data_IF_342387005318
#
_entry.id   IF_342387005318
#
_cell.length_a   1.000
_cell.length_b   1.000
_cell.length_c   1.000
_cell.angle_alpha   90.00
_cell.angle_beta   90.00
_cell.angle_gamma   90.00
#
_symmetry.space_group_name_H-M   'P 1'
#
loop_
_entity.id
_entity.type
_entity.pdbx_description
1 polymer ?
#
# COMPACT_ATOMS: atom_id res chain seq x y z
N UNK A 1 -31.05 2.77 22.69
CA UNK A 1 -29.82 1.75 23.51
C UNK A 1 -28.76 2.42 22.22
N UNK A 2 -28.79 2.64 21.27
CA UNK A 2 -27.41 3.39 20.58
C UNK A 2 -27.11 4.96 21.09
N UNK A 3 -28.39 5.51 22.07
CA UNK A 3 -28.38 6.87 22.55
C UNK A 3 -26.93 7.10 23.30
N UNK A 4 -26.33 6.45 23.82
CA UNK A 4 -25.76 6.23 25.21
C UNK A 4 -24.11 6.10 24.54
N UNK A 5 -24.18 5.21 23.27
CA UNK A 5 -22.67 5.41 22.48
C UNK A 5 -23.12 6.70 21.44
N UNK A 6 -23.58 6.99 20.96
CA UNK A 6 -24.10 8.46 19.71
C UNK A 6 -23.22 9.32 20.90
N UNK A 7 -23.85 9.38 22.32
CA UNK A 7 -23.65 10.49 23.33
C UNK A 7 -22.26 10.64 23.81
N UNK A 8 -21.53 9.61 23.49
CA UNK A 8 -20.43 8.75 24.32
C UNK A 8 -18.98 9.61 23.38
N UNK A 9 -19.23 9.45 21.60
CA UNK A 9 -18.98 9.24 20.91
C UNK A 9 -18.58 10.94 20.57
N UNK A 10 -19.33 11.70 20.82
CA UNK A 10 -19.67 13.12 21.18
C UNK A 10 -18.85 13.86 22.02
N UNK A 11 -18.34 12.94 23.27
CA UNK A 11 -17.22 13.21 24.28
C UNK A 11 -15.92 12.89 23.50
N UNK A 12 -16.12 12.15 22.81
CA UNK A 12 -14.46 11.69 22.54
C UNK A 12 -14.24 12.84 21.06
N UNK A 13 -14.97 13.15 20.50
CA UNK A 13 -14.77 13.87 19.22
C UNK A 13 -13.86 15.10 19.51
N UNK A 14 -14.10 15.88 21.19
CA UNK A 14 -13.17 16.64 21.88
C UNK A 14 -13.80 18.23 20.98
N UNK A 15 -12.42 18.76 20.71
CA UNK A 15 -12.47 19.96 20.21
C UNK A 15 -13.55 19.81 18.81
N UNK A 16 -13.34 18.49 18.23
CA UNK A 16 -14.22 18.30 16.79
C UNK A 16 -15.55 18.12 16.57
N UNK A 17 -16.36 18.12 18.48
CA UNK A 17 -17.32 18.55 18.35
C UNK A 17 -17.61 19.64 18.30
N UNK A 18 -18.65 20.29 17.47
CA UNK A 18 -18.35 21.91 17.13
C UNK A 18 -20.01 22.23 18.18
N UNK A 19 -20.66 21.71 18.45
CA UNK A 19 -21.55 21.57 19.43
C UNK A 19 -21.73 20.73 20.86
N UNK A 20 -20.48 20.57 21.29
CA UNK A 20 -20.19 19.43 22.64
C UNK A 20 -21.60 20.26 23.68
N UNK A 21 -21.78 19.00 24.22
CA UNK A 21 -22.80 19.30 25.60
C UNK A 21 -21.93 19.67 26.43
N UNK A 22 -22.31 20.58 27.69
CA UNK A 22 -21.29 20.99 28.87
C UNK A 22 -20.66 19.70 29.22
N UNK A 23 -21.18 18.49 29.54
CA UNK A 23 -21.33 17.12 30.22
C UNK A 23 -20.52 16.38 29.22
N UNK A 24 -20.45 16.50 27.68
CA UNK A 24 -19.37 15.81 27.08
C UNK A 24 -18.13 16.38 27.61
N UNK A 25 -17.93 18.05 27.23
CA UNK A 25 -16.77 18.78 27.49
C UNK A 25 -16.11 18.27 29.05
N UNK A 26 -16.73 17.98 29.67
CA UNK A 26 -16.54 18.12 31.51
C UNK A 26 -15.81 16.35 31.14
N UNK A 27 -16.65 15.35 30.56
CA UNK A 27 -16.24 13.72 30.46
C UNK A 27 -14.78 13.75 29.85
N UNK A 28 -15.18 14.58 28.27
CA UNK A 28 -13.79 14.99 27.39
C UNK A 28 -12.38 14.94 28.39
N UNK A 29 -12.07 15.95 28.94
CA UNK A 29 -10.82 16.73 29.88
C UNK A 29 -10.78 15.52 31.30
N UNK A 30 -11.52 14.66 31.47
CA UNK A 30 -11.48 13.82 32.52
C UNK A 30 -10.67 12.53 31.89
N UNK A 31 -11.00 12.36 30.46
CA UNK A 31 -11.01 10.86 29.96
C UNK A 31 -9.43 11.61 29.23
N UNK A 32 -9.72 12.34 28.63
CA UNK A 32 -7.90 12.89 27.97
C UNK A 32 -7.13 12.99 29.00
N UNK A 33 -6.93 12.73 30.59
CA UNK A 33 -6.17 13.15 32.00
C UNK A 33 -5.66 11.55 31.56
N UNK A 34 -6.20 10.80 31.20
CA UNK A 34 -5.63 9.55 31.47
C UNK A 34 -4.55 9.13 30.74
N UNK A 35 -3.67 9.01 31.27
CA UNK A 35 -1.79 8.89 30.66
C UNK A 35 -1.40 8.10 29.14
N UNK A 36 -2.63 6.70 29.22
CA UNK A 36 -2.70 5.75 28.13
C UNK A 36 -3.58 6.24 26.67
N UNK A 37 -4.30 6.81 27.05
CA UNK A 37 -5.39 7.56 26.18
C UNK A 37 -4.61 9.20 25.32
N UNK A 38 -3.92 8.89 26.14
CA UNK A 38 -2.78 10.35 24.98
C UNK A 38 -2.48 10.21 23.58
N UNK A 39 -2.38 8.77 23.01
CA UNK A 39 -2.47 7.93 21.56
C UNK A 39 -3.83 8.49 20.51
N UNK A 40 -4.48 9.40 21.39
CA UNK A 40 -5.83 10.19 21.24
C UNK A 40 -6.48 9.45 19.63
N UNK A 41 -5.37 9.65 18.77
CA UNK A 41 -5.63 9.16 17.15
C UNK A 41 -6.30 7.51 16.72
N UNK A 42 -5.47 6.92 18.03
CA UNK A 42 -5.94 5.18 17.93
C UNK A 42 -7.02 4.72 18.56
N UNK A 43 -7.00 5.48 20.06
CA UNK A 43 -8.51 5.27 20.73
C UNK A 43 -9.56 5.38 20.35
N UNK A 44 -9.50 6.58 19.09
CA UNK A 44 -10.94 7.39 18.22
C UNK A 44 -11.18 6.57 17.60
N UNK A 45 -10.41 5.67 16.93
CA UNK A 45 -10.40 4.88 15.73
C UNK A 45 -11.25 3.34 16.52
N UNK A 46 -10.41 2.89 17.34
CA UNK A 46 -11.13 1.72 18.09
C UNK A 46 -12.66 2.10 18.86
N UNK A 47 -12.79 3.13 19.14
CA UNK A 47 -14.31 3.52 19.38
C UNK A 47 -15.05 4.05 18.40
N UNK A 48 -14.52 4.80 17.19
CA UNK A 48 -15.46 4.35 16.39
C UNK A 48 -15.69 2.77 15.45
N UNK A 49 -15.33 2.01 16.01
CA UNK A 49 -15.47 0.56 15.63
C UNK A 49 -16.68 -0.06 16.66
N UNK A 50 -16.34 0.33 17.96
CA UNK A 50 -16.94 0.29 19.26
C UNK A 50 -18.61 0.96 19.03
N UNK A 51 -19.02 1.90 18.88
CA UNK A 51 -19.95 2.72 18.05
C UNK A 51 -20.76 2.01 16.84
N UNK A 52 -19.63 1.55 15.68
CA UNK A 52 -20.48 1.13 15.19
C UNK A 52 -21.14 -0.33 15.08
N UNK A 53 -20.23 -1.08 15.67
CA UNK A 53 -20.78 -2.32 16.77
C UNK A 53 -21.62 -2.23 17.59
N UNK A 54 -21.60 -1.22 18.21
CA UNK A 54 -23.31 -1.31 19.29
C UNK A 54 -24.65 -0.94 18.46
N UNK A 55 -24.43 -0.63 17.55
CA UNK A 55 -25.61 -0.64 16.31
C UNK A 55 -25.95 -1.62 15.47
N UNK A 56 -24.91 -2.26 15.50
CA UNK A 56 -25.20 -3.89 14.66
C UNK A 56 -23.94 -4.81 15.57
N UNK A 57 -23.76 -5.61 16.32
CA UNK A 57 -22.86 -6.69 16.93
C UNK A 57 -22.51 -7.46 16.30
N UNK A 58 -23.73 -8.03 15.41
CA UNK A 58 -23.77 -9.61 13.85
C UNK A 58 -22.70 -9.21 13.20
N UNK A 59 -22.67 -7.99 12.76
CA UNK A 59 -21.65 -8.11 11.58
C UNK A 59 -20.75 -8.09 11.37
N UNK A 60 -20.24 -9.11 11.09
CA UNK A 60 -18.85 -9.84 10.68
C UNK A 60 -17.94 -8.65 10.34
N UNK A 61 -18.50 -8.08 9.14
CA UNK A 61 -17.43 -7.05 8.53
C UNK A 61 -16.94 -5.73 9.63
N UNK A 62 -17.59 -5.35 10.69
CA UNK A 62 -17.38 -4.49 11.51
C UNK A 62 -16.13 -5.00 13.02
N UNK A 63 -16.31 -6.45 13.58
CA UNK A 63 -15.39 -6.89 13.57
C UNK A 63 -13.85 -7.40 12.69
N UNK A 64 -14.23 -7.42 11.85
CA UNK A 64 -13.20 -7.14 10.84
C UNK A 64 -12.63 -5.72 10.70
N UNK A 65 -13.27 -4.88 11.06
CA UNK A 65 -12.54 -3.33 10.79
C UNK A 65 -12.16 -3.04 12.21
N UNK A 66 -12.57 -3.81 13.19
CA UNK A 66 -12.32 -3.59 14.49
C UNK A 66 -10.71 -4.57 14.52
N UNK A 67 -10.84 -5.22 14.10
CA UNK A 67 -9.62 -6.39 14.25
C UNK A 67 -8.14 -5.71 13.37
N UNK A 68 -8.69 -4.94 12.46
CA UNK A 68 -7.40 -4.23 11.66
C UNK A 68 -7.24 -3.31 12.23
N UNK A 69 -8.30 -2.16 12.72
CA UNK A 69 -7.78 -1.31 13.55
C UNK A 69 -6.94 -1.62 14.89
N UNK A 70 -6.73 -2.68 15.63
CA UNK A 70 -6.17 -3.32 16.67
C UNK A 70 -4.60 -3.76 16.16
N UNK A 71 -4.37 -4.39 14.89
CA UNK A 71 -3.30 -4.50 14.64
C UNK A 71 -2.82 -3.35 13.93
N UNK A 72 -3.20 -2.36 13.82
CA UNK A 72 -2.63 -1.36 13.65
C UNK A 72 -1.79 -0.58 14.95
N UNK A 73 -2.31 -1.03 15.97
CA UNK A 73 -2.03 -0.45 17.11
C UNK A 73 -0.54 -1.17 17.74
N UNK A 74 0.43 -2.46 16.94
CA UNK A 74 1.54 -2.47 17.24
C UNK A 74 2.39 -2.22 16.67
N UNK A 75 3.43 -1.40 17.46
CA UNK A 75 4.14 -0.67 17.25
C UNK A 75 5.10 -1.00 15.75
N UNK A 76 5.45 -0.05 14.87
CA UNK A 76 6.26 -0.42 13.55
C UNK A 76 5.77 -1.63 12.35
N UNK A 77 5.21 -2.88 12.62
CA UNK A 77 4.68 -3.98 12.15
C UNK A 77 3.20 -3.24 12.03
N UNK A 78 2.13 -3.05 13.12
CA UNK A 78 1.10 -3.09 12.95
C UNK A 78 0.46 -2.40 11.65
N UNK A 79 1.28 -0.77 11.29
CA UNK A 79 0.16 0.31 10.39
C UNK A 79 0.70 -0.36 9.19
N UNK A 80 1.67 -1.21 8.51
CA UNK A 80 2.21 -1.96 7.28
C UNK A 80 1.10 -3.08 7.20
N UNK A 81 1.05 -3.95 8.14
CA UNK A 81 -0.13 -4.78 8.13
C UNK A 81 -1.65 -4.49 8.30
N UNK A 82 -1.63 -3.32 8.96
CA UNK A 82 -3.36 -2.15 8.91
C UNK A 82 -3.27 -2.14 6.79
N UNK A 83 -2.22 -1.36 6.63
CA UNK A 83 -2.58 -0.76 4.86
C UNK A 83 -2.44 -2.18 3.91
N UNK A 84 -2.15 -3.67 4.38
CA UNK A 84 -2.10 -4.81 3.69
C UNK A 84 -3.53 -5.37 3.76
N UNK A 85 -4.03 -5.48 4.96
CA UNK A 85 -5.28 -6.08 4.86
C UNK A 85 -6.66 -5.30 4.62
N UNK A 86 -6.32 -3.51 4.81
CA UNK A 86 -7.06 -2.69 4.33
C UNK A 86 -7.22 -2.74 2.58
N UNK A 87 -6.28 -3.43 2.18
CA UNK A 87 -6.49 -3.51 0.85
C UNK A 87 -7.15 -4.78 0.78
N UNK A 88 -6.57 -5.59 1.50
CA UNK A 88 -7.38 -7.12 0.88
C UNK A 88 -8.68 -7.39 1.22
N UNK A 89 -9.58 -6.57 2.06
CA UNK A 89 -10.96 -6.28 2.65
C UNK A 89 -11.40 -5.71 1.18
N UNK A 90 -10.64 -4.48 1.29
CA UNK A 90 -11.23 -3.56 -0.52
C UNK A 90 -11.64 -4.87 -1.78
N UNK A 91 -10.38 -5.63 -1.72
CA UNK A 91 -10.45 -6.54 -3.04
C UNK A 91 -11.77 -7.63 -2.71
N UNK A 92 -11.52 -8.65 -0.95
CA UNK A 92 -12.48 -9.19 -0.80
C UNK A 92 -13.92 -8.91 -1.50
N UNK A 93 -14.48 -7.38 -0.64
CA UNK A 93 -15.86 -6.98 -0.20
C UNK A 93 -15.91 -6.42 -2.24
N UNK A 94 -15.07 -6.60 -2.98
CA UNK A 94 -15.60 -6.37 -3.75
C UNK A 94 -15.75 -7.42 -5.30
N UNK A 95 -15.88 -8.60 -4.37
CA UNK A 95 -16.70 -9.75 -5.39
C UNK A 95 -15.05 -10.85 -5.68
N UNK A 96 -13.57 -10.11 -5.57
CA UNK A 96 -12.67 -10.55 -5.54
C UNK A 96 -12.14 -10.52 -7.41
N UNK A 97 -12.38 -9.38 -7.65
CA UNK A 97 -12.22 -9.08 -8.74
C UNK A 97 -10.50 -8.31 -9.11
N UNK A 98 -9.56 -8.47 -10.40
CA UNK A 98 -8.68 -8.03 -10.09
C UNK A 98 -7.86 -8.38 -9.44
N UNK A 99 -7.73 -9.52 -8.71
CA UNK A 99 -7.12 -10.48 -8.02
C UNK A 99 -5.44 -9.85 -8.01
N UNK A 100 -4.71 -9.57 -9.13
CA UNK A 100 -3.42 -9.55 -9.55
C UNK A 100 -3.28 -8.19 -8.92
N UNK A 101 -3.84 -7.13 -9.24
CA UNK A 101 -4.03 -5.88 -9.04
C UNK A 101 -3.99 -5.61 -7.57
N UNK A 102 -4.55 -6.15 -6.77
CA UNK A 102 -4.72 -6.19 -5.34
C UNK A 102 -3.32 -6.71 -4.57
N UNK A 103 -3.15 -8.48 -5.03
CA UNK A 103 -2.01 -8.53 -5.11
C UNK A 103 -0.66 -7.71 -5.14
N UNK A 104 -0.64 -7.09 -6.34
CA UNK A 104 0.40 -6.25 -6.52
C UNK A 104 1.05 -5.07 -5.87
N UNK A 105 -0.61 -4.34 -5.47
CA UNK A 105 -0.63 -3.34 -4.54
C UNK A 105 -0.19 -3.68 -2.77
N UNK A 106 -0.34 -5.20 -2.23
CA UNK A 106 -0.38 -5.26 -1.12
C UNK A 106 0.96 -5.92 -1.13
N UNK A 107 2.02 -6.23 -2.05
CA UNK A 107 3.06 -6.44 -2.08
C UNK A 107 4.32 -4.93 -2.14
N UNK A 108 3.11 -4.58 -3.28
CA UNK A 108 3.95 -2.86 -3.01
C UNK A 108 3.80 -2.61 -1.75
N UNK A 109 2.88 -2.53 -0.67
CA UNK A 109 3.05 -1.55 0.49
C UNK A 109 4.38 -2.23 1.32
N UNK A 110 4.63 -3.70 0.97
CA UNK A 110 5.07 -4.54 1.97
C UNK A 110 6.41 -4.16 1.84
N UNK A 111 7.06 -4.14 0.67
CA UNK A 111 8.08 -3.55 -0.78
C UNK A 111 8.65 -2.12 0.02
N UNK A 112 7.74 -1.57 0.16
CA UNK A 112 7.75 0.22 0.30
C UNK A 112 8.20 0.23 1.97
N UNK A 113 7.83 -1.07 2.93
CA UNK A 113 8.16 -0.96 4.18
C UNK A 113 9.32 -1.84 4.91
N UNK A 114 10.32 -1.92 3.55
CA UNK A 114 11.41 -2.61 3.62
C UNK A 114 11.83 -4.32 4.15
N UNK A 115 10.52 -5.15 4.02
CA UNK A 115 10.47 -6.25 4.81
C UNK A 115 10.91 -7.14 3.83
N UNK A 116 12.02 -7.22 3.05
CA UNK A 116 12.29 -8.09 2.40
C UNK A 116 11.26 -8.62 1.54
N UNK A 117 11.49 -9.86 1.07
CA UNK A 117 10.54 -11.08 0.14
C UNK A 117 9.03 -10.82 0.36
N UNK A 118 8.18 -9.84 -0.21
CA UNK A 118 7.17 -9.88 0.42
C UNK A 118 6.04 -11.01 0.57
N UNK A 119 6.42 -12.00 -0.58
CA UNK A 119 5.88 -13.10 -0.64
C UNK A 119 5.95 -13.92 0.73
N UNK A 120 7.07 -14.02 0.87
CA UNK A 120 7.71 -14.75 2.23
C UNK A 120 7.52 -14.38 3.59
N UNK A 121 7.42 -13.20 3.42
CA UNK A 121 7.36 -12.10 4.52
C UNK A 121 5.87 -12.46 5.18
N UNK A 122 4.93 -12.14 4.01
CA UNK A 122 4.02 -12.44 4.70
C UNK A 122 3.12 -13.66 5.21
N UNK A 123 3.83 -14.54 3.87
CA UNK A 123 3.63 -16.02 4.34
C UNK A 123 4.17 -16.31 5.71
N UNK A 124 4.80 -15.74 6.50
CA UNK A 124 5.99 -16.30 7.48
C UNK A 124 4.95 -15.42 9.05
N UNK A 125 4.11 -14.43 8.24
CA UNK A 125 3.46 -13.50 9.31
C UNK A 125 2.99 -14.56 10.88
N UNK A 126 3.00 -14.33 12.61
CA UNK A 126 2.93 -15.13 13.33
C UNK A 126 1.31 -14.32 14.03
N UNK A 127 0.18 -14.81 12.79
CA UNK A 127 -0.79 -14.33 12.74
C UNK A 127 -1.93 -14.17 14.62
N UNK A 128 -1.16 -15.57 15.20
CA UNK A 128 -1.94 -15.95 16.46
C UNK A 128 -1.05 -15.38 17.27
N UNK A 129 0.18 -14.48 17.06
CA UNK A 129 0.67 -13.77 17.97
C UNK A 129 -0.07 -12.65 17.71
N UNK A 130 -0.53 -12.25 16.89
CA UNK A 130 -1.03 -10.55 16.28
C UNK A 130 -2.11 -10.92 17.09
N UNK A 131 -3.25 -12.05 16.81
CA UNK A 131 -4.46 -11.94 17.53
C UNK A 131 -4.29 -11.79 18.77
N UNK A 132 -3.44 -12.88 19.55
CA UNK A 132 -3.19 -12.38 20.73
C UNK A 132 -3.13 -11.26 21.59
N UNK A 133 -2.00 -10.26 20.50
CA UNK A 133 -2.07 -8.79 21.02
C UNK A 133 -3.31 -8.09 20.55
N UNK A 134 -3.89 -8.45 19.48
CA UNK A 134 -4.87 -7.25 19.53
C UNK A 134 -6.47 -7.34 20.21
N UNK A 135 -6.14 -8.78 20.53
CA UNK A 135 -7.28 -8.94 22.15
C UNK A 135 -7.03 -8.19 23.07
N UNK A 136 -5.53 -8.14 23.44
CA UNK A 136 -5.01 -7.19 24.77
C UNK A 136 -5.24 -6.26 24.35
N UNK A 137 -4.55 -5.34 23.48
CA UNK A 137 -4.93 -4.18 23.24
C UNK A 137 -6.63 -3.77 23.85
N UNK A 138 -7.24 -4.79 22.67
CA UNK A 138 -8.72 -4.34 22.90
C UNK A 138 -9.39 -4.58 24.34
N UNK A 139 -9.10 -5.30 25.15
CA UNK A 139 -8.56 -5.05 26.78
C UNK A 139 -8.64 -4.39 27.40
N UNK A 140 -7.24 -3.93 27.45
CA UNK A 140 -6.75 -2.81 27.59
C UNK A 140 -7.65 -1.45 27.25
N UNK A 141 -7.94 -1.41 26.26
CA UNK A 141 -8.40 0.19 26.23
C UNK A 141 -9.52 -0.09 26.46
N UNK A 142 -10.77 -1.08 26.56
CA UNK A 142 -11.96 -1.14 27.36
C UNK A 142 -12.17 -0.98 28.58
N UNK A 143 -10.95 -1.50 28.90
CA UNK A 143 -10.75 -1.50 30.52
C UNK A 143 -10.48 0.13 31.29
N UNK A 144 -9.68 0.77 30.43
CA UNK A 144 -9.48 2.07 30.66
C UNK A 144 -10.59 2.66 30.28
N UNK A 145 -11.56 2.95 29.20
CA UNK A 145 -12.46 3.74 28.84
C UNK A 145 -13.44 3.52 30.38
N UNK A 146 -13.62 2.48 30.47
CA UNK A 146 -14.56 2.25 31.84
C UNK A 146 -13.75 2.43 33.41
N UNK A 147 -12.62 2.35 33.24
CA UNK A 147 -11.91 3.03 34.63
C UNK A 147 -11.70 4.89 34.19
N UNK A 148 -11.96 5.69 33.41
CA UNK A 148 -12.23 6.70 33.18
C UNK A 148 -13.65 7.12 33.34
N UNK A 149 -14.67 6.24 32.77
CA UNK A 149 -16.16 6.17 33.29
C UNK A 149 -16.45 6.35 34.13
N UNK A 150 -15.99 5.35 34.85
CA UNK A 150 -15.79 5.12 36.87
C UNK A 150 -15.52 6.30 37.14
N UNK A 151 -14.50 7.12 37.07
CA UNK A 151 -13.58 8.05 37.43
C UNK A 151 -14.22 9.41 37.45
N UNK A 152 -14.85 9.59 36.92
CA UNK A 152 -16.45 10.55 36.02
C UNK A 152 -17.44 10.39 37.32
N UNK A 153 -17.73 9.17 37.08
CA UNK A 153 -19.03 8.75 38.16
C UNK A 153 -19.15 9.09 39.35
N UNK A 154 -17.50 8.80 39.74
CA UNK A 154 -16.89 8.54 41.49
C UNK A 154 -16.50 10.37 42.23
N UNK A 155 -16.92 11.06 41.08
CA UNK A 155 -16.55 12.82 40.92
C UNK A 155 -17.47 13.02 41.24
N UNK A 156 -17.46 14.18 42.58
CA UNK A 156 -18.21 14.83 43.66
C UNK A 156 -19.17 16.14 42.67
N UNK A 157 -18.07 16.44 41.75
CA UNK A 157 -18.96 17.58 40.73
C UNK A 157 -19.83 16.87 39.22
N UNK A 158 -19.53 15.69 39.25
CA UNK A 158 -19.88 14.76 38.23
C UNK A 158 -21.65 14.57 38.70
N UNK A 159 -21.70 13.98 40.05
CA UNK A 159 -22.87 13.79 40.88
C UNK A 159 -23.71 15.28 40.72
N UNK A 160 -23.22 16.26 41.33
CA UNK A 160 -23.66 17.36 41.08
C UNK A 160 -24.37 18.15 39.62
N UNK A 161 -23.29 18.00 38.79
CA UNK A 161 -23.70 18.70 37.06
C UNK A 161 -24.62 17.31 36.32
N UNK A 162 -24.23 16.00 36.61
CA UNK A 162 -24.66 15.10 35.56
C UNK A 162 -26.36 14.75 36.07
N UNK A 163 -26.71 14.79 37.44
CA UNK A 163 -27.75 14.37 37.69
C UNK A 163 -28.41 13.01 37.15
N UNK A 164 -29.09 12.81 36.34
CA UNK A 164 -30.22 11.62 35.98
C UNK A 164 -29.24 11.60 34.59
N UNK A 165 -28.27 12.12 33.94
CA UNK A 165 -27.34 11.95 33.00
C UNK A 165 -26.45 10.53 33.27
N UNK A 166 -26.02 10.12 34.85
CA UNK A 166 -25.19 9.68 34.88
C UNK A 166 -25.93 7.95 35.01
N UNK A 167 -26.97 7.80 34.34
CA UNK A 167 -27.39 6.43 33.87
C UNK A 167 -26.89 6.22 32.47
N UNK A 168 -26.49 7.16 31.59
CA UNK A 168 -26.22 7.28 30.64
C UNK A 168 -24.35 6.69 30.93
N UNK A 169 -23.57 6.75 31.37
CA UNK A 169 -22.53 6.62 31.87
C UNK A 169 -22.19 4.79 31.77
N UNK A 170 -23.24 4.36 32.87
CA UNK A 170 -23.70 3.39 33.10
C UNK A 170 -24.06 2.08 31.97
N UNK A 171 -24.74 2.55 31.05
CA UNK A 171 -25.14 1.93 29.81
C UNK A 171 -23.78 2.05 28.92
N UNK A 172 -23.00 3.13 28.71
CA UNK A 172 -21.92 2.73 27.89
C UNK A 172 -20.44 2.22 28.83
N UNK A 173 -20.89 1.59 29.94
CA UNK A 173 -19.74 0.85 30.55
C UNK A 173 -20.46 -0.18 30.21
N UNK A 174 -21.71 -0.83 29.97
CA UNK A 174 -22.58 -2.38 30.29
C UNK A 174 -22.09 -2.70 28.79
N UNK A 175 -22.43 -1.58 27.57
CA UNK A 175 -22.21 -1.64 26.10
C UNK A 175 -20.85 -2.00 25.89
N UNK A 176 -19.44 -1.38 26.84
CA UNK A 176 -18.77 -1.50 26.22
C UNK A 176 -18.31 -3.20 27.05
N UNK A 177 -18.97 -3.88 28.47
CA UNK A 177 -18.56 -5.06 28.84
C UNK A 177 -18.96 -6.16 27.83
N UNK A 178 -20.17 -5.51 27.23
CA UNK A 178 -21.20 -6.65 26.15
C UNK A 178 -20.18 -6.82 24.71
N UNK A 179 -19.65 -5.56 24.52
CA UNK A 179 -18.79 -5.62 23.13
C UNK A 179 -17.22 -6.24 23.83
N UNK A 180 -16.93 -6.20 24.81
CA UNK A 180 -15.76 -6.53 25.32
C UNK A 180 -15.93 -8.49 25.24
N UNK A 181 -16.88 -9.23 26.04
CA UNK A 181 -17.37 -10.40 25.77
C UNK A 181 -17.35 -10.99 24.93
N UNK A 182 -17.70 -10.54 23.48
CA UNK A 182 -18.70 -10.60 22.44
C UNK A 182 -16.86 -10.52 21.64
N UNK A 183 -16.08 -9.81 21.79
CA UNK A 183 -14.72 -9.93 20.85
C UNK A 183 -13.46 -10.46 21.40
N UNK A 184 -14.46 -11.20 22.79
CA UNK A 184 -12.95 -12.73 22.99
C UNK A 184 -13.50 -13.23 21.74
N UNK A 185 -13.69 -13.97 21.29
CA UNK A 185 -14.73 -14.58 20.13
C UNK A 185 -14.40 -14.34 18.82
N UNK A 186 -14.91 -13.01 18.32
CA UNK A 186 -14.82 -12.94 17.31
C UNK A 186 -13.65 -11.78 16.59
N UNK A 187 -12.92 -11.05 17.46
CA UNK A 187 -11.80 -10.91 17.18
C UNK A 187 -10.36 -11.65 16.24
N UNK A 188 -10.06 -13.06 17.24
CA UNK A 188 -9.70 -13.97 16.86
C UNK A 188 -10.30 -14.90 15.25
N UNK A 189 -11.68 -14.36 15.51
CA UNK A 189 -12.09 -14.79 14.49
C UNK A 189 -12.02 -14.14 12.71
N UNK A 190 -12.00 -12.84 13.10
CA UNK A 190 -11.62 -11.81 12.14
C UNK A 190 -10.61 -12.01 11.92
N UNK A 191 -9.39 -12.62 12.37
CA UNK A 191 -7.80 -12.70 12.20
C UNK A 191 -7.56 -13.69 11.77
N UNK A 192 -8.34 -14.98 11.71
CA UNK A 192 -8.19 -16.00 10.62
C UNK A 192 -8.53 -16.05 9.65
N UNK A 193 -9.73 -15.43 9.51
CA UNK A 193 -10.28 -14.79 8.19
C UNK A 193 -9.59 -14.07 7.46
N UNK A 194 -8.81 -12.74 8.05
CA UNK A 194 -7.70 -11.90 7.43
C UNK A 194 -6.91 -13.01 6.98
N UNK A 195 -6.12 -14.00 7.99
CA UNK A 195 -4.98 -14.80 7.23
C UNK A 195 -5.40 -15.80 5.96
N UNK A 196 -6.97 -16.45 6.25
CA UNK A 196 -7.51 -16.99 5.31
C UNK A 196 -7.24 -16.55 3.77
N UNK A 197 -7.89 -15.22 3.50
CA UNK A 197 -7.98 -14.23 2.33
C UNK A 197 -6.74 -13.91 2.24
N UNK A 198 -5.20 -14.29 2.96
CA UNK A 198 -4.24 -13.31 2.70
C UNK A 198 -3.96 -14.41 2.03
N UNK A 199 -3.58 -15.97 2.80
CA UNK A 199 -3.16 -16.78 1.89
C UNK A 199 -3.57 -17.49 0.34
N UNK A 200 -4.85 -17.65 0.63
CA UNK A 200 -5.32 -17.34 -0.83
C UNK A 200 -5.18 -16.58 -1.81
N UNK A 201 -5.39 -15.32 -1.54
CA UNK A 201 -4.54 -14.26 -2.53
C UNK A 201 -3.09 -14.50 -3.00
N UNK A 202 -2.25 -14.92 -2.06
CA UNK A 202 -0.95 -15.06 -1.87
C UNK A 202 -0.95 -16.63 -2.98
N UNK A 203 -1.59 -17.19 -3.06
CA UNK A 203 -1.40 -18.55 -3.72
C UNK A 203 -1.34 -18.22 -5.08
N UNK A 204 -2.11 -17.36 -5.60
CA UNK A 204 -1.67 -16.54 -6.97
C UNK A 204 -0.39 -15.97 -7.13
N UNK A 205 0.30 -15.18 -6.28
CA UNK A 205 1.79 -15.60 -6.66
C UNK A 205 2.25 -16.63 -7.17
N UNK A 206 2.82 -16.27 -8.63
CA UNK A 206 3.21 -16.97 -9.65
C UNK A 206 4.77 -16.93 -8.55
N UNK A 207 5.47 -18.31 -8.66
CA UNK A 207 6.68 -18.02 -8.62
C UNK A 207 7.46 -17.77 -10.15
N UNK A 208 8.45 -16.51 -9.87
CA UNK A 208 8.87 -15.61 -10.91
C UNK A 208 9.39 -16.88 -11.83
N UNK A 209 8.75 -16.88 -12.89
CA UNK A 209 9.48 -17.64 -14.08
C UNK A 209 9.91 -16.57 -15.27
N UNK A 210 11.21 -16.28 -15.62
CA UNK A 210 11.44 -15.07 -15.80
C UNK A 210 12.43 -15.37 -17.40
N UNK A 211 12.04 -16.01 -18.29
CA UNK A 211 12.54 -15.88 -19.49
C UNK A 211 13.15 -14.17 -19.66
N UNK A 212 14.28 -14.02 -19.94
CA UNK A 212 14.97 -13.08 -20.09
C UNK A 212 14.91 -13.15 -21.68
N UNK A 213 14.90 -12.00 -22.37
CA UNK A 213 15.32 -12.03 -24.43
C UNK A 213 16.42 -11.69 -24.04
N UNK A 214 17.49 -11.94 -23.35
CA UNK A 214 19.33 -12.25 -23.54
C UNK A 214 19.11 -13.43 -22.62
N UNK A 215 19.91 -14.45 -23.06
CA UNK A 215 20.18 -15.66 -21.99
C UNK A 215 21.07 -15.52 -21.40
N UNK A 216 21.25 -14.77 -20.04
CA UNK A 216 21.71 -14.34 -18.81
C UNK A 216 20.86 -13.98 -17.82
N UNK A 217 21.06 -15.15 -16.80
CA UNK A 217 19.91 -15.71 -16.36
C UNK A 217 20.88 -14.95 -14.91
N UNK A 218 20.05 -13.35 -14.66
CA UNK A 218 19.98 -12.81 -13.20
C UNK A 218 18.58 -13.35 -12.14
N UNK A 219 19.01 -14.03 -11.12
CA UNK A 219 18.05 -14.41 -9.95
C UNK A 219 18.13 -12.82 -9.23
N UNK A 220 17.12 -12.03 -9.60
CA UNK A 220 15.88 -11.32 -8.52
C UNK A 220 14.67 -11.03 -8.48
N UNK A 221 13.75 -11.81 -8.00
CA UNK A 221 12.69 -11.92 -8.26
C UNK A 221 12.01 -10.42 -8.56
N UNK A 222 10.81 -10.53 -9.32
CA UNK A 222 9.75 -8.49 -9.10
C UNK A 222 9.60 -8.07 -7.32
N UNK A 223 9.96 -8.88 -6.53
CA UNK A 223 9.87 -8.38 -5.13
C UNK A 223 11.15 -7.53 -4.88
N UNK A 224 12.05 -6.63 -5.59
CA UNK A 224 13.18 -5.87 -5.16
C UNK A 224 13.19 -4.74 -6.01
N UNK A 225 11.83 -3.97 -7.12
CA UNK A 225 11.44 -3.17 -7.72
C UNK A 225 11.12 -1.92 -6.82
N UNK A 226 12.11 -0.48 -6.97
CA UNK A 226 11.55 0.69 -5.84
C UNK A 226 10.05 0.96 -6.22
N UNK A 227 9.68 1.71 -4.79
CA UNK A 227 8.27 2.07 -5.38
C UNK A 227 8.16 2.79 -6.51
N UNK A 228 8.69 3.78 -6.94
CA UNK A 228 8.37 4.78 -8.41
C UNK A 228 8.22 3.57 -9.46
N UNK A 229 9.66 2.94 -9.23
CA UNK A 229 9.31 1.70 -10.66
C UNK A 229 7.56 1.08 -10.73
N UNK A 230 7.15 -0.20 -9.72
CA UNK A 230 6.09 -0.06 -9.18
C UNK A 230 4.90 0.25 -9.82
N UNK A 231 5.26 1.95 -9.16
CA UNK A 231 4.03 2.76 -9.87
C UNK A 231 4.03 3.25 -11.21
N UNK A 232 5.32 2.83 -11.98
CA UNK A 232 5.51 3.26 -13.44
C UNK A 232 4.70 2.12 -14.40
N UNK A 233 4.96 0.93 -13.80
CA UNK A 233 4.31 -0.65 -14.27
C UNK A 233 3.24 -0.09 -14.15
N UNK A 234 2.27 0.41 -13.24
CA UNK A 234 1.05 0.12 -13.08
C UNK A 234 0.65 1.53 -14.08
N UNK A 235 0.90 2.57 -13.48
CA UNK A 235 0.66 3.35 -14.44
C UNK A 235 0.76 3.63 -16.41
N UNK A 236 1.28 2.51 -16.55
CA UNK A 236 1.67 2.07 -18.20
C UNK A 236 0.45 0.92 -18.47
N UNK A 237 0.57 -0.21 -17.50
CA UNK A 237 -0.51 -1.22 -17.73
C UNK A 237 -2.11 -0.39 -17.70
N UNK A 238 -2.00 0.55 -17.05
CA UNK A 238 -3.89 1.63 -17.01
C UNK A 238 -3.30 2.33 -18.13
N UNK A 239 -2.91 3.22 -18.26
CA UNK A 239 -3.11 4.27 -19.08
C UNK A 239 -2.73 3.85 -20.69
N UNK A 240 -1.56 3.16 -21.26
CA UNK A 240 -1.54 2.81 -22.46
C UNK A 240 -2.47 1.31 -22.27
N UNK A 241 -2.87 0.29 -21.59
CA UNK A 241 -3.88 -0.38 -21.91
C UNK A 241 -5.36 0.45 -21.91
N UNK A 242 -6.09 1.35 -21.44
CA UNK A 242 -6.99 2.03 -21.39
C UNK A 242 -6.76 2.61 -22.76
N UNK A 243 -6.04 3.06 -23.28
CA UNK A 243 -6.09 3.85 -24.66
C UNK A 243 -6.37 2.82 -25.99
N UNK A 244 -5.88 2.31 -25.69
CA UNK A 244 -5.48 0.90 -26.80
C UNK A 244 -7.02 0.35 -26.26
N UNK A 245 -7.73 0.14 -25.56
CA UNK A 245 -8.98 -0.81 -25.52
C UNK A 245 -10.17 1.00 -26.08
N UNK A 246 -9.94 1.89 -25.92
CA UNK A 246 -10.95 3.17 -26.14
C UNK A 246 -10.56 3.67 -27.74
N UNK A 247 -9.14 2.98 -27.98
CA UNK A 247 -9.14 3.46 -29.78
C UNK A 247 -9.74 2.16 -30.22
N UNK A 248 -9.17 0.82 -29.79
CA UNK A 248 -9.90 -0.22 -30.41
C UNK A 248 -11.49 -0.52 -30.64
N UNK A 249 -11.99 -0.18 -29.34
CA UNK A 249 -13.72 0.48 -29.04
C UNK A 249 -14.21 1.59 -30.47
N UNK A 250 -13.34 2.69 -30.89
CA UNK A 250 -13.56 3.30 -31.98
C UNK A 250 -12.82 2.93 -33.18
N UNK A 251 -12.85 1.55 -33.61
CA UNK A 251 -12.64 1.43 -34.83
C UNK A 251 -11.44 2.27 -35.75
N UNK A 252 -10.19 2.12 -34.66
CA UNK A 252 -8.63 3.01 -35.13
C UNK A 252 -8.32 1.74 -35.54
N UNK A 253 -7.09 1.60 -36.86
CA UNK A 253 -6.10 0.51 -37.39
C UNK A 253 -5.46 0.51 -36.45
N UNK A 254 -4.41 -0.48 -36.38
CA UNK A 254 -3.66 -1.42 -35.41
C UNK A 254 -2.53 -0.37 -35.97
N UNK A 255 -2.17 0.24 -36.50
CA UNK A 255 -0.80 1.19 -36.93
C UNK A 255 -1.49 2.99 -36.12
N UNK A 256 -2.45 3.08 -36.32
CA UNK A 256 -2.95 4.48 -35.40
C UNK A 256 -2.50 3.48 -33.58
N UNK A 257 -3.39 2.65 -33.26
CA UNK A 257 -3.23 2.68 -31.90
C UNK A 257 -1.70 2.09 -31.58
N UNK A 258 -0.87 1.78 -32.49
CA UNK A 258 0.51 1.64 -32.31
C UNK A 258 1.30 2.34 -31.92
N UNK A 259 1.11 3.64 -33.15
CA UNK A 259 1.60 4.95 -32.92
C UNK A 259 1.34 5.51 -31.54
N UNK A 260 -0.26 5.75 -31.04
CA UNK A 260 -0.39 6.19 -30.19
C UNK A 260 -0.03 5.88 -28.78
N UNK A 261 0.17 4.06 -28.77
CA UNK A 261 0.26 3.54 -27.64
C UNK A 261 2.02 3.32 -27.40
N UNK A 262 2.59 3.65 -28.41
CA UNK A 262 3.70 3.90 -28.01
C UNK A 262 4.54 5.76 -27.70
N UNK A 263 3.70 6.18 -28.21
CA UNK A 263 4.09 7.99 -27.62
C UNK A 263 3.58 7.94 -26.39
N UNK A 264 2.38 7.29 -26.05
CA UNK A 264 2.08 7.09 -24.77
C UNK A 264 3.04 6.87 -23.89
N UNK A 265 3.29 5.63 -24.13
CA UNK A 265 4.10 4.45 -22.76
C UNK A 265 5.50 5.73 -23.21
N UNK A 266 6.20 6.18 -24.16
CA UNK A 266 6.91 7.11 -23.85
C UNK A 266 6.97 8.30 -22.99
N UNK A 267 5.68 9.19 -23.30
CA UNK A 267 5.34 10.22 -21.89
C UNK A 267 5.64 9.61 -20.48
N UNK A 268 4.72 8.36 -20.13
CA UNK A 268 5.06 8.09 -19.17
C UNK A 268 6.40 7.60 -18.59
N UNK A 269 6.99 6.91 -19.64
CA UNK A 269 8.46 6.85 -19.44
C UNK A 269 9.11 8.04 -18.74
N UNK A 270 9.30 9.02 -19.71
CA UNK A 270 9.52 10.51 -19.47
C UNK A 270 9.47 10.81 -17.88
N UNK A 271 7.88 10.95 -17.95
CA UNK A 271 6.97 11.31 -16.61
C UNK A 271 7.72 11.06 -14.95
N UNK A 272 7.84 9.70 -15.28
CA UNK A 272 8.97 8.46 -14.37
C UNK A 272 10.38 8.85 -14.05
N UNK A 273 11.08 9.46 -15.02
CA UNK A 273 12.56 9.76 -15.32
C UNK A 273 12.47 10.55 -14.47
N UNK A 274 11.56 12.11 -14.72
CA UNK A 274 11.65 13.06 -14.15
C UNK A 274 11.48 13.02 -12.51
N UNK A 275 10.92 12.26 -11.93
CA UNK A 275 10.72 11.84 -10.38
C UNK A 275 11.58 10.65 -10.38
N UNK A 276 12.51 10.14 -10.95
CA UNK A 276 13.66 9.39 -10.35
C UNK A 276 14.80 10.33 -10.00
N UNK A 277 15.50 9.69 -8.71
CA UNK A 277 16.79 10.66 -8.60
C UNK A 277 17.89 11.02 -9.49
N UNK A 278 18.04 11.87 -9.13
CA UNK A 278 19.09 13.21 -10.63
C UNK A 278 20.32 12.13 -10.72
N UNK A 279 20.81 11.56 -10.02
CA UNK A 279 22.12 11.00 -9.97
C UNK A 279 21.69 9.71 -10.56
N UNK A 280 20.59 8.72 -10.10
CA UNK A 280 19.99 7.21 -10.92
C UNK A 280 19.74 8.09 -12.56
N UNK A 281 18.97 8.89 -12.47
CA UNK A 281 18.22 9.26 -13.47
C UNK A 281 19.34 9.47 -14.90
N UNK A 282 20.51 10.10 -14.62
CA UNK A 282 21.70 10.34 -15.31
C UNK A 282 21.99 9.49 -15.82
N UNK A 283 22.46 8.34 -15.45
CA UNK A 283 22.49 6.70 -15.79
C UNK A 283 21.78 6.20 -16.52
N UNK A 284 20.62 6.03 -16.31
CA UNK A 284 19.08 5.94 -17.62
C UNK A 284 19.83 6.60 -18.65
N UNK A 285 19.67 7.79 -18.34
CA UNK A 285 19.67 8.75 -19.92
C UNK A 285 20.82 8.96 -20.54
N UNK A 286 21.71 8.51 -19.70
CA UNK A 286 23.33 8.32 -20.92
C UNK A 286 23.30 6.50 -21.40
N UNK A 287 22.93 6.12 -20.19
CA UNK A 287 22.31 4.20 -21.36
C UNK A 287 21.63 4.15 -22.78
N UNK A 288 20.55 5.15 -22.61
CA UNK A 288 19.66 4.95 -23.90
C UNK A 288 20.09 6.58 -24.84
N UNK A 289 20.96 7.04 -24.65
CA UNK A 289 21.54 7.99 -25.46
C UNK A 289 22.52 7.45 -26.29
N UNK A 290 23.81 6.53 -25.37
CA UNK A 290 24.82 6.26 -25.51
C UNK A 290 24.30 4.90 -27.03
N UNK A 291 23.34 4.35 -26.55
CA UNK A 291 22.69 2.73 -27.38
C UNK A 291 22.00 3.23 -28.35
N UNK A 292 21.08 4.28 -28.33
CA UNK A 292 19.96 4.70 -29.50
C UNK A 292 20.36 6.25 -30.51
N UNK A 293 20.82 6.87 -29.15
CA UNK A 293 21.19 8.31 -29.64
C UNK A 293 19.50 9.10 -29.02
N UNK A 294 18.81 8.63 -28.50
CA UNK A 294 17.68 8.81 -27.95
C UNK A 294 17.40 8.85 -26.46
N UNK A 295 17.23 9.90 -25.37
CA UNK A 295 17.43 9.33 -24.08
C UNK A 295 16.04 8.80 -23.80
N UNK A 296 14.73 8.57 -24.44
CA UNK A 296 13.99 7.79 -24.14
C UNK A 296 13.48 6.51 -24.87
N UNK A 297 14.89 6.03 -25.63
CA UNK A 297 14.84 4.49 -26.33
C UNK A 297 14.20 5.03 -27.46
N UNK A 298 13.96 4.17 -28.30
CA UNK A 298 13.40 3.52 -29.69
C UNK A 298 12.08 4.50 -29.44
N UNK A 299 12.12 5.00 -31.09
CA UNK A 299 10.37 5.04 -31.55
C UNK A 299 9.67 4.03 -32.43
N UNK A 300 8.24 4.48 -32.53
CA UNK A 300 7.49 3.37 -33.46
C UNK A 300 8.46 3.13 -34.72
N UNK A 301 8.97 4.00 -34.77
CA UNK A 301 9.72 3.99 -36.82
C UNK A 301 10.96 2.95 -36.61
N UNK A 302 11.59 2.98 -35.50
CA UNK A 302 12.36 2.50 -34.78
C UNK A 302 12.20 0.78 -34.68
N UNK A 303 11.27 0.48 -33.77
CA UNK A 303 10.40 -0.65 -33.51
C UNK A 303 10.09 -1.44 -35.31
N UNK A 304 9.55 -0.61 -35.71
CA UNK A 304 8.66 -1.59 -37.00
C UNK A 304 9.91 -1.63 -37.91
N UNK A 305 11.25 -1.02 -38.21
CA UNK A 305 12.11 -1.63 -38.44
C UNK A 305 13.35 -2.52 -38.00
N UNK A 306 12.91 -2.47 -37.01
CA UNK A 306 13.52 -3.44 -35.70
C UNK A 306 15.86 -2.91 -35.39
N UNK A 307 15.71 -1.70 -36.11
CA UNK A 307 17.05 -1.04 -35.88
C UNK A 307 16.72 0.55 -35.50
N UNK A 308 17.91 0.94 -34.60
CA UNK A 308 18.04 2.43 -34.59
C UNK A 308 19.21 2.73 -35.36
N UNK A 309 18.87 3.80 -36.27
CA UNK A 309 20.19 4.26 -36.53
C UNK A 309 21.07 5.74 -35.85
N UNK A 310 22.06 5.39 -35.10
CA UNK A 310 22.58 6.51 -34.43
C UNK A 310 22.48 7.70 -35.14
N UNK A 311 22.34 8.88 -34.27
CA UNK A 311 22.44 10.25 -35.09
C UNK A 311 23.85 10.88 -35.17
N UNK A 312 24.61 9.86 -34.11
CA UNK A 312 25.93 11.01 -34.35
C UNK A 312 26.59 9.90 -35.19
N UNK A 313 26.76 8.44 -34.70
CA UNK A 313 27.96 7.63 -35.38
C UNK A 313 27.36 6.84 -36.58
N UNK A 314 26.16 7.44 -36.77
CA UNK A 314 25.71 6.12 -38.01
C UNK A 314 25.33 4.97 -38.07
N UNK A 315 25.47 4.47 -36.84
CA UNK A 315 25.76 2.80 -36.50
C UNK A 315 24.86 2.58 -36.34
N UNK A 316 24.62 1.23 -37.53
CA UNK A 316 22.71 0.66 -36.93
C UNK A 316 23.19 -0.30 -35.91
N UNK A 317 22.04 -0.12 -34.89
CA UNK A 317 21.70 -0.72 -33.20
C UNK A 317 20.81 -1.65 -33.34
N UNK A 318 20.88 -2.76 -33.24
CA UNK A 318 19.81 -3.62 -33.36
C UNK A 318 18.70 -3.44 -31.91
N UNK A 319 17.47 -3.64 -32.13
CA UNK A 319 16.72 -3.64 -31.19
C UNK A 319 16.07 -5.09 -30.58
N UNK A 320 16.56 -5.41 -29.65
CA UNK A 320 15.84 -7.18 -29.15
C UNK A 320 16.62 -7.68 -30.09
N UNK A 321 16.26 -8.78 -30.71
CA UNK A 321 16.89 -9.74 -31.88
C UNK A 321 17.01 -9.10 -33.21
N UNK A 322 16.64 -7.35 -33.24
CA UNK A 322 16.82 -6.71 -35.15
C UNK A 322 15.60 -6.82 -36.01
N UNK A 323 14.87 -8.12 -35.87
CA UNK A 323 13.61 -8.42 -36.23
C UNK A 323 12.62 -6.79 -36.48
N UNK A 324 12.67 -6.95 -37.57
CA UNK A 324 10.99 -5.72 -37.83
C UNK A 324 9.36 -6.26 -37.10
N UNK A 325 9.08 -5.31 -36.17
CA UNK A 325 7.85 -6.11 -35.40
C UNK A 325 6.64 -5.13 -36.18
N UNK A 326 5.22 -6.05 -36.31
CA UNK A 326 4.13 -5.79 -36.07
C UNK A 326 3.18 -4.64 -35.41
N UNK A 327 2.40 -3.83 -36.15
CA UNK A 327 1.65 -3.11 -35.13
C UNK A 327 1.19 -3.82 -34.04
N UNK A 328 0.36 -4.85 -33.85
CA UNK A 328 -0.08 -5.82 -32.65
C UNK A 328 1.17 -6.02 -31.75
N UNK A 329 2.40 -6.53 -32.31
CA UNK A 329 3.82 -6.61 -31.17
C UNK A 329 4.12 -5.06 -30.89
N UNK A 330 3.93 -3.88 -31.42
CA UNK A 330 4.19 -2.51 -31.00
C UNK A 330 3.05 -2.62 -29.94
N UNK A 331 1.98 -2.66 -29.84
CA UNK A 331 0.76 -2.42 -29.31
C UNK A 331 0.71 -3.30 -27.87
N UNK A 332 1.22 -4.92 -27.81
CA UNK A 332 1.88 -5.71 -26.88
C UNK A 332 2.52 -5.17 -26.02
N UNK A 333 3.84 -4.81 -26.48
CA UNK A 333 5.48 -4.23 -26.22
C UNK A 333 5.09 -2.96 -25.43
N UNK A 334 4.06 -1.77 -25.81
CA UNK A 334 3.48 -0.84 -25.29
C UNK A 334 3.08 -0.70 -23.90
N UNK A 335 2.50 -1.92 -23.57
CA UNK A 335 1.56 -2.32 -22.40
C UNK A 335 2.21 -3.11 -21.50
N UNK A 336 3.54 -3.56 -21.62
CA UNK A 336 4.49 -4.30 -21.20
C UNK A 336 5.58 -3.04 -20.67
N UNK A 337 5.54 -3.00 -18.95
CA UNK A 337 6.83 -2.19 -18.66
C UNK A 337 8.42 -3.36 -18.72
N UNK A 338 9.35 -2.95 -19.90
CA UNK A 338 10.15 -3.44 -19.69
C UNK A 338 11.59 -2.71 -18.63
N UNK A 339 12.78 -3.80 -18.85
CA UNK A 339 13.76 -2.79 -17.38
C UNK A 339 13.90 -4.01 -17.17
N UNK A 340 13.88 -5.31 -16.78
CA UNK A 340 14.37 -6.11 -15.89
C UNK A 340 15.86 -6.30 -16.07
N UNK A 341 16.35 -6.16 -16.85
CA UNK A 341 17.38 -6.11 -16.74
C UNK A 341 18.60 -4.81 -16.08
N UNK A 342 18.06 -4.15 -15.13
CA UNK A 342 18.28 -3.17 -14.39
C UNK A 342 18.90 -4.04 -13.03
N UNK A 343 19.79 -3.44 -12.39
CA UNK A 343 20.71 -4.10 -10.94
C UNK A 343 19.63 -3.20 -9.64
N UNK A 344 18.02 -3.44 -9.49
CA UNK A 344 17.38 -2.91 -8.71
C UNK A 344 17.51 -3.71 -7.34
N UNK A 345 18.24 -4.30 -6.75
CA UNK A 345 18.63 -4.57 -5.61
C UNK A 345 19.67 -3.31 -4.76
N UNK A 346 20.89 -3.32 -5.80
CA UNK A 346 21.78 -1.99 -5.85
C UNK A 346 21.56 -1.14 -6.02
N UNK A 347 19.76 -0.65 -6.99
CA UNK A 347 19.26 0.92 -6.91
C UNK A 347 18.83 1.20 -5.26
N UNK A 348 18.07 -0.14 -4.72
CA UNK A 348 17.04 -0.36 -3.40
C UNK A 348 18.02 -0.14 -2.32
N UNK A 349 19.49 -0.64 -2.59
CA UNK A 349 20.71 -0.05 -1.48
C UNK A 349 20.60 1.43 -1.52
N UNK A 350 20.85 2.03 -2.66
CA UNK A 350 21.25 2.94 -3.05
C UNK A 350 20.84 3.96 -2.17
N UNK A 351 18.95 3.98 -2.91
CA UNK A 351 18.04 4.93 -1.82
C UNK A 351 18.31 4.39 0.14
N UNK A 352 18.38 3.58 -0.11
CA UNK A 352 18.61 3.44 1.69
C UNK A 352 19.50 4.30 2.24
N UNK A 353 20.76 4.04 1.60
CA UNK A 353 21.97 4.54 2.41
C UNK A 353 22.06 6.16 1.86
N UNK A 354 21.51 6.54 0.97
CA UNK A 354 21.34 8.30 0.54
C UNK A 354 19.93 8.79 1.72
N UNK A 355 19.28 7.88 2.18
CA UNK A 355 17.96 8.58 2.97
C UNK A 355 18.31 9.16 4.34
N UNK A 356 19.41 7.70 5.07
CA UNK A 356 19.18 6.74 6.12
C UNK A 356 20.42 6.86 6.60
N UNK A 357 21.87 6.64 5.69
CA UNK A 357 22.98 6.17 5.74
C UNK A 357 24.24 6.96 5.71
N UNK A 358 25.38 6.16 4.83
CA UNK A 358 26.64 6.52 4.45
C UNK A 358 26.59 7.51 3.47
N UNK A 359 26.95 8.49 3.18
CA UNK A 359 27.03 9.12 1.67
C UNK A 359 28.29 8.92 0.58
N UNK A 360 29.09 8.11 1.40
CA UNK A 360 30.21 7.55 0.65
C UNK A 360 29.32 5.75 0.13
N UNK A 361 29.11 5.11 0.82
CA UNK A 361 28.48 4.13 0.50
C UNK A 361 27.25 4.41 -0.66
N UNK A 362 26.70 5.47 -0.81
CA UNK A 362 25.56 5.62 -1.75
C UNK A 362 26.36 6.28 -2.99
N UNK A 363 27.35 6.57 -2.91
CA UNK A 363 28.23 7.34 -4.08
C UNK A 363 29.34 6.10 -5.00
N UNK A 364 29.51 5.14 -4.06
CA UNK A 364 29.99 3.45 -4.80
C UNK A 364 28.62 2.77 -4.80
N UNK A 365 27.77 2.80 -4.30
CA UNK A 365 26.66 1.70 -5.08
C UNK A 365 26.42 2.80 -6.57
N UNK A 366 26.36 3.57 -6.33
CA UNK A 366 26.15 4.73 -7.86
C UNK A 366 26.50 4.26 -9.04
N UNK A 367 28.22 4.13 -8.65
CA UNK A 367 29.60 3.82 -9.79
C UNK A 367 28.77 2.19 -10.25
N UNK A 368 28.70 1.31 -9.20
CA UNK A 368 28.67 -0.31 -8.99
C UNK A 368 27.49 -0.56 -10.15
N UNK A 369 26.17 0.69 -10.00
CA UNK A 369 25.16 0.09 -10.92
C UNK A 369 25.44 1.13 -12.12
N UNK A 370 26.34 2.15 -12.56
CA UNK A 370 26.54 2.79 -13.59
C UNK A 370 27.45 1.50 -14.49
N UNK A 371 28.30 1.13 -13.80
CA UNK A 371 29.37 0.05 -14.84
C UNK A 371 28.37 -1.22 -15.04
N UNK A 372 27.31 -1.31 -14.14
CA UNK A 372 26.35 -2.80 -14.71
C UNK A 372 25.56 -1.87 -15.74
N UNK A 373 25.22 -0.93 -16.10
CA UNK A 373 23.46 -0.55 -16.64
C UNK A 373 24.30 0.29 -17.97
N UNK A 374 25.48 0.66 -18.08
CA UNK A 374 26.59 1.29 -19.36
C UNK A 374 27.54 0.55 -19.43
N UNK A 375 27.70 -0.61 -19.03
CA UNK A 375 28.52 -1.77 -19.82
C UNK A 375 28.84 -1.62 -20.78
N UNK A 376 30.28 -1.43 -21.41
CA UNK A 376 30.33 -1.19 -22.75
C UNK A 376 29.82 -2.50 -23.46
N UNK A 377 28.84 -2.92 -23.94
CA UNK A 377 29.03 -3.79 -25.52
C UNK A 377 29.71 -3.68 -26.77
#
# INVERSE_FOLDING_TARGET
>A
MDEALDWFWGVLQGDFNDDPSLSQTIVSGIITAIPIIDQIADVRDVIANLHQLSKDSTDTWKWVALAITLIGLIPVLGSVLKGVFKILIQFVRKGGEHADEALEMILAVVRGAGKGDPVKWLKSLPMDDYARQALKHFNEIADKLKLGLSDVRHMWLAKAVFGEKLKRLELVERQIDKLKALGQSKIPEAMRFLKKELDELLSRAKPARLDGSADTANTLAHSAKPLLRLEYEVVVKRRVGGLVDGMRKAGKSDEEIARAASLERRRIGQDFKDKTDPDLRKIIYQRNQNTYGDPLGPTYEDLKRGYVTHPQTRRRVAIGRGSPKSDVQIIEGAQQAGGDDFPWDKIMEYYREKKTGDPGRAAELLQKIDAIVNKAR
#
